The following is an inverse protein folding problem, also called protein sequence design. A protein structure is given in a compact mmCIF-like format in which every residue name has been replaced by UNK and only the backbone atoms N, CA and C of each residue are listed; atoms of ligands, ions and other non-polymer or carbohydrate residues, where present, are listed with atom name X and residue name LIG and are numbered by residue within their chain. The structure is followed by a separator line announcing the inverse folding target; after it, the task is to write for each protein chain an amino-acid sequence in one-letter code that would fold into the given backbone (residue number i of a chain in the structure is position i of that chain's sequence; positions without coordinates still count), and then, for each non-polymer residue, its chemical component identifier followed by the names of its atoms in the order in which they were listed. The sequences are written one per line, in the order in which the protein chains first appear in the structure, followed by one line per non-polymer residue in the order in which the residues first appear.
data_IF_957916461614
#
_entry.id   IF_957916461614
#
_cell.length_a   1.000
_cell.length_b   1.000
_cell.length_c   1.000
_cell.angle_alpha   90.00
_cell.angle_beta   90.00
_cell.angle_gamma   90.00
#
_symmetry.space_group_name_H-M   'P 1'
#
loop_
_entity.id
_entity.type
_entity.pdbx_description
1 polymer ?
#
# COMPACT_ATOMS: atom_id res chain seq x y z
N UNK A 1 -5.24 25.88 28.90
CA UNK A 1 -4.69 25.36 27.98
C UNK A 1 -5.69 25.71 26.82
N UNK A 2 -4.94 26.48 25.70
CA UNK A 2 -5.01 27.15 24.91
C UNK A 2 -6.02 25.84 23.44
N UNK A 3 -6.72 24.78 23.23
CA UNK A 3 -6.89 24.44 22.79
C UNK A 3 -6.87 25.49 21.20
N UNK A 4 -5.24 25.38 20.26
CA UNK A 4 -5.31 26.16 18.84
C UNK A 4 -6.68 25.33 18.14
N UNK A 5 -7.80 26.46 17.41
CA UNK A 5 -8.69 25.73 16.88
C UNK A 5 -8.28 25.45 15.38
N UNK A 6 -8.94 24.25 15.30
CA UNK A 6 -8.76 23.21 13.77
C UNK A 6 -8.65 24.45 12.81
N UNK A 7 -7.53 24.79 11.88
CA UNK A 7 -7.37 25.42 10.67
C UNK A 7 -7.57 24.59 9.68
N UNK A 8 -8.77 24.91 9.20
CA UNK A 8 -9.31 23.78 7.91
C UNK A 8 -8.55 23.80 6.43
N UNK A 9 -7.51 25.12 6.31
CA UNK A 9 -7.03 25.66 5.22
C UNK A 9 -5.69 24.55 5.12
N UNK A 10 -4.94 24.75 6.56
CA UNK A 10 -3.95 23.97 6.94
C UNK A 10 -4.08 22.58 6.83
N UNK A 11 -5.23 22.23 6.74
CA UNK A 11 -5.56 20.61 6.95
C UNK A 11 -4.69 19.58 5.46
N UNK A 12 -4.29 18.97 6.17
CA UNK A 12 -3.90 17.75 4.67
C UNK A 12 -5.18 17.44 3.40
N UNK A 13 -4.96 17.58 2.32
CA UNK A 13 -6.07 17.38 1.56
C UNK A 13 -6.68 15.74 1.33
N UNK A 14 -7.85 15.88 0.99
CA UNK A 14 -8.03 14.27 -0.11
C UNK A 14 -7.11 13.46 -0.93
N UNK A 15 -6.82 14.40 -2.07
CA UNK A 15 -6.47 14.08 -3.17
C UNK A 15 -6.75 13.08 -4.02
N UNK A 16 -8.14 12.44 -3.92
CA UNK A 16 -8.37 11.13 -4.51
C UNK A 16 -8.82 12.23 -5.98
N UNK A 17 -9.32 11.32 -6.48
CA UNK A 17 -9.30 11.70 -8.21
C UNK A 17 -10.85 11.37 -8.30
N UNK A 18 -11.19 12.81 -8.43
CA UNK A 18 -12.67 12.98 -8.30
C UNK A 18 -13.29 12.16 -9.84
N UNK A 19 -14.20 12.02 -10.24
CA UNK A 19 -14.56 11.33 -11.11
C UNK A 19 -14.90 11.71 -12.36
N UNK A 20 -16.02 13.28 -11.91
CA UNK A 20 -16.55 13.71 -12.42
C UNK A 20 -16.16 14.97 -13.41
N UNK A 21 -14.79 15.57 -12.40
CA UNK A 21 -14.17 16.62 -13.06
C UNK A 21 -12.27 15.84 -13.42
N UNK A 22 -12.41 14.15 -12.56
CA UNK A 22 -10.97 14.36 -12.98
C UNK A 22 -9.57 14.98 -12.23
N UNK A 23 -9.73 16.02 -11.49
CA UNK A 23 -8.91 16.33 -10.99
C UNK A 23 -9.09 16.12 -9.70
N UNK A 24 -7.62 16.32 -8.63
CA UNK A 24 -7.53 15.83 -7.16
C UNK A 24 -8.48 16.63 -6.35
N UNK A 25 -9.09 16.00 -5.59
CA UNK A 25 -9.75 16.15 -4.68
C UNK A 25 -9.27 17.87 -3.40
N UNK A 26 -9.84 18.09 -3.26
CA UNK A 26 -9.54 19.54 -2.32
C UNK A 26 -9.78 19.06 -1.16
N UNK A 27 -10.96 18.85 -0.54
CA UNK A 27 -11.68 18.67 0.66
C UNK A 27 -10.53 18.13 1.57
N UNK A 28 -10.42 18.74 2.97
CA UNK A 28 -9.96 17.99 3.59
C UNK A 28 -9.99 16.66 4.14
N UNK A 29 -8.62 16.19 4.49
CA UNK A 29 -8.59 14.61 4.85
C UNK A 29 -8.76 14.63 6.25
N UNK A 30 -9.33 13.11 6.59
CA UNK A 30 -9.54 12.62 7.71
C UNK A 30 -8.55 12.08 8.03
N UNK A 31 -8.58 11.01 8.86
CA UNK A 31 -7.29 10.25 9.80
C UNK A 31 -6.98 9.09 8.53
N UNK A 32 -7.99 8.78 8.35
CA UNK A 32 -7.35 7.59 6.76
C UNK A 32 -6.89 8.56 5.65
N UNK A 33 -6.41 9.91 5.29
CA UNK A 33 -6.14 10.49 4.33
C UNK A 33 -7.56 10.68 3.39
N UNK A 34 -8.94 10.72 3.16
CA UNK A 34 -9.80 10.55 2.83
C UNK A 34 -10.81 11.86 3.14
N UNK A 35 -11.66 12.38 2.24
CA UNK A 35 -12.23 13.46 2.91
C UNK A 35 -13.78 12.41 3.09
N UNK A 36 -14.69 12.63 3.90
CA UNK A 36 -15.98 12.34 3.62
C UNK A 36 -16.75 11.97 2.78
N UNK A 37 -16.55 12.62 1.52
CA UNK A 37 -17.49 12.11 -0.02
C UNK A 37 -16.43 10.71 -0.37
N UNK A 38 -14.93 10.63 -0.29
CA UNK A 38 -13.85 10.02 -0.59
C UNK A 38 -13.47 8.66 -0.07
N UNK A 39 -14.32 8.24 1.14
CA UNK A 39 -13.80 7.17 1.93
C UNK A 39 -13.53 7.82 3.07
N UNK A 40 -13.54 9.03 3.81
CA UNK A 40 -12.46 9.32 5.01
C UNK A 40 -13.55 8.69 6.61
N UNK A 41 -15.01 8.53 6.31
CA UNK A 41 -15.65 7.73 7.21
C UNK A 41 -15.94 6.22 6.85
N UNK A 42 -15.13 5.52 5.76
CA UNK A 42 -14.86 4.17 5.72
C UNK A 42 -13.68 4.18 7.00
N UNK A 43 -14.48 2.88 7.90
CA UNK A 43 -13.09 2.11 8.72
C UNK A 43 -12.38 0.69 8.13
N UNK A 44 -12.51 0.02 7.12
CA UNK A 44 -12.37 -0.56 6.48
C UNK A 44 -12.80 -1.53 7.19
N UNK A 45 -12.41 -3.49 6.14
CA UNK A 45 -12.66 -4.51 7.15
C UNK A 45 -11.83 -4.77 8.25
N UNK A 46 -12.70 -4.90 9.41
CA UNK A 46 -12.21 -5.18 10.82
C UNK A 46 -12.28 -6.44 11.40
N UNK A 47 -13.30 -7.35 10.60
CA UNK A 47 -12.98 -8.56 11.33
C UNK A 47 -12.49 -9.90 10.30
N UNK A 48 -12.14 -10.69 10.94
CA UNK A 48 -11.43 -11.56 10.15
C UNK A 48 -11.95 -11.67 9.09
N UNK A 49 -13.25 -12.25 9.14
CA UNK A 49 -14.05 -12.87 7.65
C UNK A 49 -14.10 -12.00 6.65
N UNK A 50 -13.89 -10.59 7.05
CA UNK A 50 -14.23 -9.17 5.91
C UNK A 50 -12.87 -8.97 5.46
N UNK A 51 -11.69 -9.57 6.40
CA UNK A 51 -10.55 -9.39 5.77
C UNK A 51 -10.12 -11.04 4.73
N UNK A 52 -10.34 -11.85 5.37
CA UNK A 52 -10.27 -12.74 4.63
C UNK A 52 -11.39 -12.76 3.05
N UNK A 53 -12.67 -12.12 2.87
CA UNK A 53 -13.06 -11.71 1.94
C UNK A 53 -12.52 -10.58 0.87
N UNK A 54 -11.80 -10.22 1.41
CA UNK A 54 -10.89 -8.80 0.80
C UNK A 54 -10.19 -10.03 0.14
N UNK A 55 -9.32 -10.50 0.91
CA UNK A 55 -8.41 -11.67 0.05
C UNK A 55 -8.27 -11.88 -0.85
N UNK A 56 -9.65 -12.69 -0.76
CA UNK A 56 -10.58 -13.58 -1.94
C UNK A 56 -10.77 -13.11 -3.38
N UNK A 57 -11.35 -11.37 -3.14
CA UNK A 57 -11.82 -10.36 -4.08
C UNK A 57 -10.32 -10.45 -4.29
N UNK A 58 -9.31 -9.89 -3.93
CA UNK A 58 -8.13 -9.34 -4.33
C UNK A 58 -7.23 -10.78 -4.82
N UNK A 59 -7.55 -11.96 -4.81
CA UNK A 59 -6.69 -13.09 -5.41
C UNK A 59 -7.11 -13.20 -6.81
N UNK A 60 -5.47 -12.63 -7.54
CA UNK A 60 -5.52 -12.91 -9.03
C UNK A 60 -4.80 -14.22 -9.52
N UNK A 61 -3.61 -13.91 -9.25
CA UNK A 61 -2.66 -15.22 -10.01
C UNK A 61 -1.70 -16.01 -8.56
N UNK A 62 -2.22 -15.49 -7.56
CA UNK A 62 -1.15 -16.37 -6.64
C UNK A 62 0.02 -15.64 -6.37
N UNK A 63 0.53 -14.63 -7.25
CA UNK A 63 1.94 -13.92 -7.06
C UNK A 63 2.65 -13.01 -5.91
N UNK A 64 1.09 -12.77 -5.18
CA UNK A 64 1.32 -11.56 -4.15
C UNK A 64 1.08 -12.35 -2.66
N UNK A 65 0.76 -13.66 -2.78
CA UNK A 65 0.78 -14.47 -1.35
C UNK A 65 2.21 -14.03 -0.36
N UNK A 66 2.17 -14.79 0.22
CA UNK A 66 3.20 -14.23 1.69
C UNK A 66 4.56 -15.37 0.72
N UNK A 67 3.92 -16.32 0.80
CA UNK A 67 5.09 -17.85 0.20
C UNK A 67 6.04 -17.26 -1.12
N UNK A 68 4.90 -16.88 -2.22
CA UNK A 68 5.18 -16.05 -3.35
C UNK A 68 6.19 -14.86 -2.99
N UNK A 69 6.26 -14.55 -2.29
CA UNK A 69 6.88 -13.08 -1.51
C UNK A 69 8.01 -13.78 -1.40
N UNK A 70 8.14 -14.70 -0.27
CA UNK A 70 9.26 -14.71 0.15
C UNK A 70 9.95 -15.79 -0.66
N UNK A 71 9.66 -16.43 -1.50
CA UNK A 71 10.43 -17.26 -2.61
C UNK A 71 11.11 -16.30 -3.69
N UNK A 72 10.57 -15.33 -3.72
CA UNK A 72 10.88 -14.54 -4.96
C UNK A 72 12.19 -13.85 -4.09
N UNK A 73 12.18 -13.55 -2.59
CA UNK A 73 13.07 -12.96 -1.91
C UNK A 73 14.26 -13.70 -2.09
N UNK A 74 14.12 -15.11 -1.59
CA UNK A 74 15.39 -15.85 -1.56
C UNK A 74 15.89 -16.12 -2.74
N UNK A 75 15.15 -16.33 -4.08
CA UNK A 75 15.41 -16.55 -5.25
C UNK A 75 16.23 -15.30 -5.42
N UNK A 76 15.95 -14.00 -5.22
CA UNK A 76 17.04 -13.48 -5.61
C UNK A 76 18.14 -13.13 -4.81
N UNK A 77 17.90 -13.36 -3.53
CA UNK A 77 19.10 -13.20 -2.83
C UNK A 77 20.52 -14.37 -3.34
N UNK A 78 20.11 -15.75 -3.87
CA UNK A 78 20.71 -16.92 -4.30
C UNK A 78 21.21 -16.46 -5.39
N UNK A 79 20.43 -15.56 -6.46
CA UNK A 79 20.78 -15.10 -7.76
C UNK A 79 21.67 -14.26 -7.12
N UNK A 80 21.39 -13.44 -6.48
CA UNK A 80 22.85 -11.87 -6.30
C UNK A 80 23.79 -13.03 -5.38
N UNK A 81 23.88 -13.44 -5.05
CA UNK A 81 25.17 -14.32 -4.45
C UNK A 81 25.80 -15.14 -5.35
N UNK A 82 25.09 -16.11 -6.48
CA UNK A 82 25.36 -16.71 -7.22
C UNK A 82 26.33 -15.54 -8.35
N UNK A 83 25.91 -14.16 -8.66
CA UNK A 83 26.53 -13.21 -9.29
C UNK A 83 27.81 -13.03 -8.57
N UNK A 84 27.68 -12.98 -7.29
CA UNK A 84 28.88 -12.08 -6.69
C UNK A 84 30.20 -13.50 -6.98
N UNK A 85 29.69 -14.64 -6.29
CA UNK A 85 30.62 -16.36 -6.36
C UNK A 85 31.30 -16.03 -7.76
N UNK A 86 30.49 -15.26 -9.05
CA UNK A 86 30.61 -15.79 -10.23
C UNK A 86 32.15 -14.47 -10.27
N UNK A 87 31.83 -13.36 -9.93
CA UNK A 87 32.51 -11.96 -10.34
C UNK A 87 33.78 -12.27 -9.71
N UNK A 88 33.76 -12.87 -8.10
CA UNK A 88 35.07 -13.39 -7.38
C UNK A 88 35.60 -14.67 -8.03
N UNK A 89 35.68 -14.77 -9.11
CA UNK A 89 36.04 -16.14 -10.19
C UNK A 89 36.01 -17.20 -9.32
N UNK A 90 35.02 -17.70 -8.34
CA UNK A 90 35.21 -18.69 -7.89
C UNK A 90 33.85 -19.80 -8.54
N UNK A 91 33.46 -19.56 -9.36
CA UNK A 91 32.84 -20.45 -10.66
C UNK A 91 33.53 -20.13 -11.59
N UNK A 92 34.75 -20.42 -11.89
CA UNK A 92 35.59 -20.74 -13.24
C UNK A 92 35.58 -22.15 -13.22
N UNK A 93 35.04 -22.65 -14.30
CA UNK A 93 35.56 -23.36 -14.95
C UNK A 93 36.86 -23.81 -15.35
#
# INVERSE_FOLDING_TARGET
MTHARFNINNAKKCLATTKRSKTLCQAPAMKNSRCRLHGGKSTGARTKEGLKKLKEINYRNGCSTKEAIEYRKESREFLRLCNLLFEIGYFHR
#
